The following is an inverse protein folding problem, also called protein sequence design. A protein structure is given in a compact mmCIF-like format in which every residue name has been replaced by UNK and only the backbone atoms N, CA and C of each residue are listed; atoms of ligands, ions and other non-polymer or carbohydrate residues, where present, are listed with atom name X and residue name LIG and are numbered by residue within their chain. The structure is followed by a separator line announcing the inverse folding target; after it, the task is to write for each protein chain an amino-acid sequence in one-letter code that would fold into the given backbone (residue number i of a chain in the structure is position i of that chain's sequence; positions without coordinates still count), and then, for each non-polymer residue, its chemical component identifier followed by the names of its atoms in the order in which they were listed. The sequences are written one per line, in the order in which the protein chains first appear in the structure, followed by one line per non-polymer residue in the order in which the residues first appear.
data_IF_960931575530
#
_entry.id   IF_960931575530
#
_cell.length_a   1.000
_cell.length_b   1.000
_cell.length_c   1.000
_cell.angle_alpha   90.00
_cell.angle_beta   90.00
_cell.angle_gamma   90.00
#
_symmetry.space_group_name_H-M   'P 1'
#
loop_
_entity.id
_entity.type
_entity.pdbx_description
1 polymer ?
#
# COMPACT_ATOMS: atom_id res chain seq x y z
N UNK A 1 -10.43 40.38 6.91
CA UNK A 1 -8.86 39.94 6.20
C UNK A 1 -8.05 38.46 6.61
N UNK A 2 -9.00 38.23 7.72
CA UNK A 2 -8.39 36.74 8.05
C UNK A 2 -9.13 35.33 7.72
N UNK A 3 -10.06 35.22 6.81
CA UNK A 3 -10.81 33.97 6.75
C UNK A 3 -9.72 34.00 5.04
N UNK A 4 -9.42 34.85 4.56
CA UNK A 4 -8.08 34.40 2.99
C UNK A 4 -7.27 33.61 3.55
N UNK A 5 -6.13 34.58 4.46
CA UNK A 5 -5.02 33.66 5.53
C UNK A 5 -5.36 32.39 5.61
N UNK A 6 -6.35 32.08 6.28
CA UNK A 6 -6.95 30.39 6.93
C UNK A 6 -7.30 29.85 5.33
N UNK A 7 -7.72 30.60 4.24
CA UNK A 7 -8.17 29.71 3.20
C UNK A 7 -6.73 29.33 2.07
N UNK A 8 -5.49 30.15 2.44
CA UNK A 8 -4.30 29.89 1.92
C UNK A 8 -3.53 29.31 2.84
N UNK A 9 -3.89 28.83 3.91
CA UNK A 9 -2.89 28.35 4.87
C UNK A 9 -3.30 27.07 4.79
N UNK A 10 -4.59 26.63 4.34
CA UNK A 10 -5.43 25.51 4.44
C UNK A 10 -5.12 24.69 3.13
N UNK A 11 -5.28 25.37 2.14
CA UNK A 11 -4.71 25.15 0.48
C UNK A 11 -3.20 24.61 0.64
N UNK A 12 -2.37 25.47 1.50
CA UNK A 12 -1.11 25.37 1.03
C UNK A 12 -0.61 23.71 2.09
N UNK A 13 -2.16 23.23 2.76
CA UNK A 13 -1.74 22.42 3.90
C UNK A 13 -1.83 20.83 2.74
N UNK A 14 -3.28 21.20 2.29
CA UNK A 14 -3.62 20.59 1.27
C UNK A 14 -2.75 20.06 0.54
N UNK A 15 -1.68 20.61 -0.45
CA UNK A 15 -1.03 20.02 -2.04
C UNK A 15 0.27 19.70 -0.94
N UNK A 16 0.47 20.08 0.46
CA UNK A 16 2.04 19.49 0.84
C UNK A 16 1.53 17.88 1.56
N UNK A 17 -0.01 17.91 1.85
CA UNK A 17 -0.38 16.56 2.25
C UNK A 17 -0.58 15.38 0.96
N UNK A 18 -0.97 16.06 -0.27
CA UNK A 18 -0.75 15.63 -1.60
C UNK A 18 0.25 15.29 -2.08
N UNK A 19 1.46 15.81 -2.03
CA UNK A 19 3.04 15.84 -2.51
C UNK A 19 3.06 14.67 -1.58
N UNK A 20 3.01 14.54 -0.43
CA UNK A 20 3.55 13.79 0.10
C UNK A 20 2.84 12.21 0.00
N UNK A 21 1.70 11.99 -0.03
CA UNK A 21 0.88 11.20 -0.84
C UNK A 21 1.31 10.44 -1.82
N UNK A 22 1.88 11.36 -2.89
CA UNK A 22 2.42 11.26 -3.84
C UNK A 22 3.81 10.55 -4.19
N UNK A 23 4.49 11.21 -3.19
CA UNK A 23 6.08 10.67 -3.53
C UNK A 23 5.77 9.47 -2.53
N UNK A 24 5.33 9.09 -1.44
CA UNK A 24 4.86 7.86 -0.69
C UNK A 24 4.66 6.42 -1.33
N UNK A 25 3.26 6.94 -2.45
CA UNK A 25 3.24 5.50 -3.40
C UNK A 25 4.52 5.61 -4.40
N UNK A 26 5.05 6.93 -4.81
CA UNK A 26 6.20 6.65 -5.80
C UNK A 26 6.94 5.33 -5.06
N UNK A 27 7.78 5.83 -3.65
CA UNK A 27 8.82 5.34 -3.68
C UNK A 27 8.96 3.73 -3.11
N UNK A 28 7.28 3.28 -3.81
CA UNK A 28 6.93 2.00 -3.89
C UNK A 28 7.91 0.89 -4.84
N UNK A 29 8.31 -0.49 -4.02
CA UNK A 29 8.89 -1.61 -4.82
C UNK A 29 8.38 -2.30 -5.55
N UNK A 30 8.26 -2.59 -6.73
CA UNK A 30 7.24 -3.45 -7.27
C UNK A 30 6.17 -4.31 -6.42
N UNK A 31 7.10 -5.33 -5.34
CA UNK A 31 6.63 -6.10 -4.67
C UNK A 31 5.22 -5.37 -3.36
N UNK A 32 5.75 -4.11 -3.15
CA UNK A 32 4.72 -3.50 -2.17
C UNK A 32 3.46 -3.33 -3.41
N UNK A 33 3.57 -2.80 -4.10
CA UNK A 33 2.53 -2.03 -5.45
C UNK A 33 1.85 -3.89 -5.53
N UNK A 34 2.23 -4.57 -5.97
CA UNK A 34 1.37 -6.03 -6.26
C UNK A 34 0.36 -6.37 -4.63
N UNK A 35 1.68 -6.79 -3.30
CA UNK A 35 0.41 -6.65 -1.92
C UNK A 35 -0.49 -5.28 -1.82
N UNK A 36 -0.26 -4.07 -2.32
CA UNK A 36 -1.44 -3.60 -2.52
C UNK A 36 -2.49 -3.79 -2.85
N UNK A 37 -2.31 -3.98 -4.48
CA UNK A 37 -3.45 -4.52 -5.77
C UNK A 37 -4.10 -5.62 -4.90
N UNK A 38 -3.42 -6.27 -4.60
CA UNK A 38 -3.53 -7.71 -3.69
C UNK A 38 -4.74 -7.69 -2.39
N UNK A 39 -4.00 -6.88 -2.16
CA UNK A 39 -5.17 -6.20 -0.79
C UNK A 39 -6.66 -5.55 -1.31
N UNK A 40 -6.31 -4.79 -2.51
CA UNK A 40 -7.82 -3.93 -3.07
C UNK A 40 -8.34 -5.26 -3.55
N UNK A 41 -7.92 -5.83 -4.06
CA UNK A 41 -8.90 -7.24 -4.72
C UNK A 41 -9.30 -7.85 -3.63
N UNK A 42 -8.50 -8.06 -2.50
CA UNK A 42 -9.37 -9.07 -1.63
C UNK A 42 -9.83 -8.08 -0.71
N UNK A 43 -10.89 -7.36 -1.45
CA UNK A 43 -11.66 -6.43 -0.66
C UNK A 43 -11.01 -5.79 0.89
N UNK A 44 -9.97 -5.76 0.78
CA UNK A 44 -8.85 -5.02 1.74
C UNK A 44 -8.71 -6.23 2.99
N UNK A 45 -8.87 -7.30 2.90
CA UNK A 45 -8.49 -8.60 3.76
C UNK A 45 -7.53 -9.13 3.00
N UNK A 46 -5.85 -8.32 3.60
CA UNK A 46 -5.04 -9.16 3.18
C UNK A 46 -4.42 -10.14 4.41
N UNK A 47 -4.25 -11.47 3.66
CA UNK A 47 -3.55 -12.27 4.43
C UNK A 47 -2.21 -13.41 3.83
N UNK A 48 -0.98 -13.06 5.07
CA UNK A 48 0.43 -13.22 4.50
C UNK A 48 0.80 -14.45 5.21
N UNK A 49 1.97 -14.96 4.60
CA UNK A 49 2.76 -15.90 5.96
C UNK A 49 3.60 -14.29 6.71
N UNK A 50 3.82 -15.10 7.62
CA UNK A 50 4.32 -14.17 8.68
C UNK A 50 5.40 -13.62 8.81
N UNK A 51 5.64 -12.65 8.49
CA UNK A 51 6.99 -11.82 8.45
C UNK A 51 7.82 -12.02 6.97
N UNK A 52 6.80 -12.20 6.33
CA UNK A 52 6.67 -11.55 4.51
C UNK A 52 7.34 -9.97 4.57
N UNK A 53 8.60 -9.97 4.06
CA UNK A 53 9.29 -8.46 3.94
C UNK A 53 8.56 -7.47 3.64
N UNK A 54 7.68 -7.99 2.11
CA UNK A 54 6.64 -6.31 1.77
C UNK A 54 5.80 -6.10 3.05
N UNK A 55 4.79 -6.96 3.90
CA UNK A 55 4.10 -6.60 4.34
C UNK A 55 4.43 -5.62 5.90
N UNK A 56 6.04 -6.18 6.11
CA UNK A 56 7.22 -5.42 7.63
C UNK A 56 7.18 -3.85 6.70
N UNK A 57 7.24 -3.80 5.09
CA UNK A 57 7.74 -2.49 4.90
C UNK A 57 7.01 -1.34 4.75
N UNK A 58 5.38 -2.18 4.37
CA UNK A 58 4.28 -1.17 4.17
C UNK A 58 3.81 -0.81 5.25
N UNK A 59 3.72 -2.00 6.50
CA UNK A 59 3.65 -1.57 8.09
C UNK A 59 4.39 -0.20 8.09
N UNK A 60 5.65 -0.34 8.09
CA UNK A 60 7.07 0.93 8.63
C UNK A 60 5.95 2.00 7.85
N UNK A 61 5.91 2.02 6.36
CA UNK A 61 5.19 3.07 5.89
C UNK A 61 3.97 3.40 6.23
N UNK A 62 3.21 2.17 6.89
CA UNK A 62 1.84 3.25 7.39
C UNK A 62 0.68 2.86 6.40
N UNK A 63 0.96 2.59 4.98
CA UNK A 63 0.18 1.41 4.55
C UNK A 63 -0.61 0.37 4.45
N UNK A 64 -0.33 -0.71 5.44
CA UNK A 64 -0.87 -1.42 6.13
C UNK A 64 -1.07 -1.32 7.53
N UNK A 65 -2.45 -1.95 8.37
CA UNK A 65 -2.66 -2.02 9.74
C UNK A 65 -2.55 -3.58 9.94
N UNK A 66 -1.74 -4.68 10.68
CA UNK A 66 -1.70 -5.29 11.25
C UNK A 66 -3.49 -5.48 12.34
N UNK A 67 -4.01 -6.55 11.46
CA UNK A 67 -5.02 -6.97 12.74
C UNK A 67 -4.47 -8.35 13.45
N UNK A 68 -5.42 -8.87 14.09
CA UNK A 68 -4.94 -9.96 14.94
C UNK A 68 -5.69 -10.98 14.68
N UNK A 69 -4.53 -12.36 14.58
CA UNK A 69 -4.39 -13.22 13.87
C UNK A 69 -5.68 -14.20 14.21
N UNK A 70 -5.86 -15.00 12.73
CA UNK A 70 -7.31 -15.40 13.11
C UNK A 70 -6.64 -16.92 13.84
N UNK A 71 -7.84 -17.56 14.57
CA UNK A 71 -7.84 -18.54 15.35
C UNK A 71 -7.80 -19.67 14.41
N UNK A 72 -6.42 -20.02 15.12
CA UNK A 72 -6.39 -22.00 14.30
C UNK A 72 -5.21 -21.49 12.94
N UNK A 73 -4.61 -20.53 12.75
CA UNK A 73 -3.61 -19.95 11.50
C UNK A 73 -2.37 -19.20 12.33
N UNK A 74 -1.44 -19.67 13.08
CA UNK A 74 -0.96 -18.85 13.99
C UNK A 74 0.59 -18.28 12.92
N UNK A 75 0.01 -18.89 11.99
CA UNK A 75 1.55 -18.59 10.96
C UNK A 75 1.11 -17.64 9.74
N UNK A 76 -0.19 -17.07 10.23
CA UNK A 76 -0.52 -16.03 8.90
C UNK A 76 -0.12 -15.10 9.71
N UNK A 77 -0.08 -13.85 9.09
CA UNK A 77 -0.20 -11.71 9.15
C UNK A 77 -1.81 -11.86 8.45
N UNK A 78 -2.59 -10.84 9.24
CA UNK A 78 -3.42 -10.44 8.36
C UNK A 78 -2.75 -8.56 8.41
N UNK A 79 -3.51 -7.93 7.26
CA UNK A 79 -3.75 -6.76 6.88
C UNK A 79 -5.05 -6.12 6.71
N UNK A 80 -4.83 -4.85 6.47
CA UNK A 80 -5.86 -3.85 5.91
C UNK A 80 -5.16 -2.81 5.42
N UNK A 81 -5.12 -2.11 4.84
CA UNK A 81 -5.38 -0.70 4.34
C UNK A 81 -5.73 0.12 5.16
N UNK A 82 -5.51 0.94 5.85
CA UNK A 82 -6.21 2.06 6.80
C UNK A 82 -6.97 2.96 5.82
N UNK A 83 -8.26 3.56 6.40
CA UNK A 83 -9.01 4.45 5.57
C UNK A 83 -8.48 5.76 4.96
N UNK A 84 -7.49 6.22 5.75
CA UNK A 84 -6.40 7.37 4.85
C UNK A 84 -6.21 7.11 3.68
N UNK A 85 -5.26 5.42 3.12
CA UNK A 85 -5.22 5.33 1.71
C UNK A 85 -5.73 4.29 1.15
N UNK A 86 -7.48 3.82 1.48
CA UNK A 86 -7.84 2.87 0.78
C UNK A 86 -8.20 3.45 -0.20
N UNK A 87 -8.45 5.07 -0.37
CA UNK A 87 -9.46 5.64 -1.87
C UNK A 87 -8.31 5.71 -2.63
N UNK A 88 -6.95 5.99 -2.14
CA UNK A 88 -5.77 6.28 -3.06
C UNK A 88 -5.36 5.09 -3.73
N UNK A 89 -4.90 3.92 -2.87
CA UNK A 89 -5.02 2.45 -3.60
C UNK A 89 -6.18 1.78 -3.80
N UNK A 90 -7.25 2.10 -4.01
CA UNK A 90 -8.26 1.69 -4.85
C UNK A 90 -7.71 2.41 -6.35
N UNK A 91 -7.85 3.85 -6.38
CA UNK A 91 -7.29 4.06 -7.86
C UNK A 91 -6.29 3.79 -8.73
N UNK A 92 -5.12 3.13 -7.76
CA UNK A 92 -3.98 3.21 -8.00
C UNK A 92 -4.08 1.85 -8.65
N UNK A 93 -4.57 1.01 -7.87
CA UNK A 93 -4.15 -0.63 -8.20
C UNK A 93 -5.71 -1.60 -8.37
N UNK A 94 -6.86 -0.86 -8.00
CA UNK A 94 -8.12 -1.83 -8.70
C UNK A 94 -7.69 -2.35 -10.10
N UNK A 95 -7.92 -3.47 -10.32
CA UNK A 95 -7.65 -4.42 -11.41
C UNK A 95 -6.05 -4.66 -12.06
N UNK A 96 -5.29 -4.07 -11.36
CA UNK A 96 -3.86 -4.47 -11.39
C UNK A 96 -2.85 -5.75 -10.40
N UNK A 97 -3.98 -6.61 -9.94
CA UNK A 97 -3.12 -7.32 -8.97
C UNK A 97 -2.43 -8.38 -10.06
N UNK A 98 -3.07 -8.70 -11.42
CA UNK A 98 -2.94 -10.01 -12.18
C UNK A 98 -1.32 -9.26 -13.17
N UNK A 99 -1.45 -8.27 -13.57
CA UNK A 99 -0.65 -7.34 -14.00
C UNK A 99 0.40 -7.08 -13.38
N UNK A 100 0.51 -6.76 -12.01
CA UNK A 100 1.74 -6.79 -11.37
C UNK A 100 2.71 -7.98 -10.53
N UNK A 101 1.50 -8.93 -10.35
CA UNK A 101 2.01 -10.52 -10.46
C UNK A 101 2.98 -11.11 -11.37
N UNK A 102 2.76 -10.47 -12.91
CA UNK A 102 3.25 -10.88 -14.25
C UNK A 102 4.36 -10.36 -14.08
N UNK A 103 4.26 -9.31 -13.85
CA UNK A 103 5.96 -8.51 -13.63
C UNK A 103 6.57 -8.61 -12.67
N UNK A 104 6.38 -9.38 -11.25
CA UNK A 104 6.98 -10.01 -10.30
C UNK A 104 7.51 -11.03 -10.94
N UNK A 105 7.14 -11.98 -11.49
CA UNK A 105 7.68 -12.86 -12.14
C UNK A 105 8.19 -13.07 -13.24
N UNK A 106 8.26 -11.95 -13.85
CA UNK A 106 9.30 -11.51 -14.84
C UNK A 106 10.75 -11.15 -14.61
N UNK A 107 10.38 -10.42 -13.28
CA UNK A 107 11.49 -9.74 -12.46
C UNK A 107 12.06 -10.48 -12.18
N UNK A 108 11.98 -11.69 -11.39
CA UNK A 108 12.39 -13.30 -10.31
C UNK A 108 13.45 -13.92 -11.35
N UNK A 109 12.85 -14.16 -13.40
CA UNK A 109 13.33 -14.86 -13.82
C UNK A 109 14.82 -14.32 -14.57
N UNK A 110 14.56 -13.08 -14.92
CA UNK A 110 15.78 -12.24 -14.95
C UNK A 110 16.65 -12.34 -14.19
N UNK A 111 16.37 -12.18 -12.68
CA UNK A 111 17.19 -12.29 -11.33
C UNK A 111 18.21 -13.44 -11.24
N UNK A 112 17.36 -14.57 -11.95
CA UNK A 112 17.77 -15.64 -11.68
C UNK A 112 19.16 -16.21 -12.55
N UNK A 113 19.24 -15.63 -13.92
CA UNK A 113 20.42 -15.93 -15.33
C UNK A 113 21.22 -14.94 -14.78
N UNK A 114 21.49 -14.45 -13.66
CA UNK A 114 22.79 -13.66 -13.45
C UNK A 114 23.70 -14.58 -12.76
#
# INVERSE_FOLDING_TARGET
MTERIEVFAAQKRKSKEEKYVQDLFDSLTLGERAYLAFAVAANNQLQTEKGAHESISLLKKGLLVRRPPAVGYPDTDRFVIPESYRHECYIRFAGKADSLMDELIAQDKHGKNK
#
